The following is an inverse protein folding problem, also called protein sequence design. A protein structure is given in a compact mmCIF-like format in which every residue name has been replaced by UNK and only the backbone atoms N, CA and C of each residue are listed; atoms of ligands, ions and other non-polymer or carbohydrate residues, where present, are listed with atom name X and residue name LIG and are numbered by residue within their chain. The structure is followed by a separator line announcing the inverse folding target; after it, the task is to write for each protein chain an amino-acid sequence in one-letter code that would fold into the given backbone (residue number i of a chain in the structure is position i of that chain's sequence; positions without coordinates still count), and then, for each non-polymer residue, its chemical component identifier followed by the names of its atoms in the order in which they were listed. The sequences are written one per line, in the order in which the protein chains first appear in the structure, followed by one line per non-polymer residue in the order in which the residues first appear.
data_IF_896457997703
#
_entry.id   IF_896457997703
#
_cell.length_a   1.000
_cell.length_b   1.000
_cell.length_c   1.000
_cell.angle_alpha   90.00
_cell.angle_beta   90.00
_cell.angle_gamma   90.00
#
_symmetry.space_group_name_H-M   'P 1'
#
loop_
_entity.id
_entity.type
_entity.pdbx_description
1 polymer ?
#
# COMPACT_ATOMS: atom_id res chain seq x y z
N UNK A 1 18.94 32.68 42.73
CA UNK A 1 18.23 31.32 42.60
C UNK A 1 16.56 31.39 42.13
N UNK A 2 16.93 31.24 40.86
CA UNK A 2 16.06 29.70 40.49
C UNK A 2 16.65 29.88 38.83
N UNK A 3 17.32 28.94 38.37
CA UNK A 3 17.85 28.53 37.09
C UNK A 3 16.50 27.66 36.68
N UNK A 4 15.62 28.15 36.09
CA UNK A 4 14.30 27.17 35.47
C UNK A 4 15.00 25.73 34.25
N UNK A 5 15.36 24.97 34.82
CA UNK A 5 16.08 23.86 34.04
C UNK A 5 15.36 22.94 33.34
N UNK A 6 15.74 22.82 32.05
CA UNK A 6 14.54 22.62 30.80
C UNK A 6 14.00 21.37 31.03
N UNK A 7 12.64 21.79 30.44
CA UNK A 7 12.12 20.35 30.16
C UNK A 7 12.42 19.63 28.95
N UNK A 8 13.30 18.36 29.96
CA UNK A 8 13.38 16.94 29.25
C UNK A 8 12.84 16.56 28.30
N UNK A 9 12.45 15.82 27.35
CA UNK A 9 11.10 14.87 26.72
C UNK A 9 11.60 13.64 27.70
N UNK A 10 10.75 13.31 28.60
CA UNK A 10 10.71 11.60 29.42
C UNK A 10 10.38 10.53 28.07
N UNK A 11 11.33 10.04 28.20
CA UNK A 11 11.30 8.96 26.96
C UNK A 11 10.93 7.49 28.46
N UNK A 12 9.30 7.62 28.27
CA UNK A 12 9.01 6.40 28.62
C UNK A 12 9.48 5.20 28.16
N UNK A 13 10.17 4.22 29.16
CA UNK A 13 10.31 2.94 28.75
C UNK A 13 9.63 1.65 28.13
N UNK A 14 9.41 2.00 27.25
CA UNK A 14 7.81 1.54 26.18
C UNK A 14 8.52 1.05 24.69
N UNK A 15 9.80 1.18 24.76
CA UNK A 15 10.88 0.00 23.83
C UNK A 15 11.03 -1.27 24.14
N UNK A 16 9.45 -1.81 24.62
CA UNK A 16 9.38 -3.14 24.84
C UNK A 16 9.01 -3.49 23.03
N UNK A 17 9.81 -4.70 22.69
CA UNK A 17 9.37 -5.17 21.39
C UNK A 17 7.80 -5.44 21.18
N UNK A 18 6.73 -5.19 20.32
CA UNK A 18 5.67 -5.54 20.09
C UNK A 18 5.36 -7.10 19.80
N UNK A 19 5.04 -7.93 20.09
CA UNK A 19 4.49 -9.23 20.30
C UNK A 19 3.41 -9.45 19.19
N UNK A 20 3.27 -9.96 18.26
CA UNK A 20 2.43 -10.14 16.93
C UNK A 20 1.65 -11.63 17.77
N UNK A 21 0.95 -11.81 17.98
CA UNK A 21 0.23 -12.65 17.66
C UNK A 21 0.34 -13.62 16.33
N UNK A 22 0.68 -14.93 16.55
CA UNK A 22 0.07 -15.90 15.26
C UNK A 22 -1.38 -15.91 14.70
N UNK A 23 -1.26 -15.00 13.58
CA UNK A 23 -2.73 -14.73 13.28
C UNK A 23 -2.63 -15.94 11.96
N UNK A 24 -3.84 -15.92 11.48
CA UNK A 24 -4.38 -16.86 10.42
C UNK A 24 -4.57 -15.90 9.66
N UNK A 25 -3.38 -16.01 8.42
CA UNK A 25 -3.56 -14.67 7.51
C UNK A 25 -4.20 -15.43 6.14
N UNK A 26 -4.58 -16.66 6.15
CA UNK A 26 -5.33 -17.53 4.70
C UNK A 26 -6.50 -16.70 4.22
N UNK A 27 -6.82 -16.22 4.99
CA UNK A 27 -8.03 -15.24 4.60
C UNK A 27 -7.67 -14.28 3.72
N UNK A 28 -6.67 -13.17 4.18
CA UNK A 28 -6.00 -12.18 3.31
C UNK A 28 -4.96 -12.61 2.31
N UNK A 29 -4.65 -14.02 2.56
CA UNK A 29 -3.54 -14.21 1.50
C UNK A 29 -5.16 -14.31 0.28
N UNK A 30 -5.85 -15.67 0.28
CA UNK A 30 -6.86 -16.02 -0.64
C UNK A 30 -7.31 -14.71 -1.30
N UNK A 31 -7.57 -13.48 -0.74
CA UNK A 31 -8.01 -11.98 -0.51
C UNK A 31 -7.64 -11.75 -2.17
N UNK A 32 -6.29 -11.58 -1.52
CA UNK A 32 -5.25 -10.69 -2.27
C UNK A 32 -4.21 -11.43 -3.10
N UNK A 33 -4.20 -12.79 -3.27
CA UNK A 33 -3.41 -13.48 -3.98
C UNK A 33 -3.07 -12.81 -5.51
N UNK A 34 -4.79 -12.42 -6.87
CA UNK A 34 -4.79 -12.10 -7.28
C UNK A 34 -4.28 -10.20 -7.58
N UNK A 35 -3.71 -9.92 -6.65
CA UNK A 35 -3.25 -8.69 -6.64
C UNK A 35 -2.24 -7.93 -6.89
N UNK A 36 -1.90 -6.67 -7.79
CA UNK A 36 -0.57 -6.24 -8.22
C UNK A 36 -0.65 -4.44 -6.96
N UNK A 37 0.59 -5.07 -6.28
CA UNK A 37 0.51 -3.45 -5.95
C UNK A 37 1.87 -2.90 -6.63
N UNK A 38 1.56 -1.94 -6.70
CA UNK A 38 3.09 -0.91 -7.12
C UNK A 38 3.03 0.59 -6.56
N UNK A 39 4.16 1.09 -7.13
CA UNK A 39 4.55 2.79 -6.73
C UNK A 39 4.81 3.88 -7.61
N UNK A 40 4.53 4.73 -7.48
CA UNK A 40 5.11 5.99 -8.17
C UNK A 40 6.54 6.02 -7.63
N UNK A 41 6.92 6.27 -8.98
CA UNK A 41 8.87 6.41 -8.91
C UNK A 41 9.15 7.65 -9.07
N UNK A 42 7.95 8.56 -9.79
CA UNK A 42 8.27 9.94 -10.12
C UNK A 42 6.96 11.01 -9.69
N UNK A 43 6.38 11.32 -8.61
CA UNK A 43 5.44 11.89 -8.17
C UNK A 43 5.51 13.58 -8.70
N UNK A 44 6.47 13.72 -9.08
CA UNK A 44 6.53 15.29 -9.69
C UNK A 44 5.82 15.02 -11.43
N UNK A 45 5.63 14.14 -12.18
CA UNK A 45 5.38 13.77 -13.39
C UNK A 45 4.23 13.23 -13.28
N UNK A 46 4.13 11.78 -12.35
CA UNK A 46 3.09 10.86 -12.45
C UNK A 46 2.25 11.17 -10.75
N UNK A 47 0.52 10.70 -11.22
CA UNK A 47 -0.26 10.88 -9.82
C UNK A 47 -0.55 9.81 -9.80
N UNK A 48 -0.88 8.75 -8.55
CA UNK A 48 -1.44 7.23 -8.45
C UNK A 48 -3.14 7.48 -9.14
N UNK A 49 -3.83 8.66 -8.73
CA UNK A 49 -4.96 8.89 -9.69
C UNK A 49 -4.90 8.56 -11.54
N UNK A 50 -4.23 9.58 -11.92
CA UNK A 50 -4.02 9.40 -13.23
C UNK A 50 -3.91 8.17 -13.88
N UNK A 51 -2.75 7.44 -12.84
CA UNK A 51 -2.37 5.95 -13.11
C UNK A 51 -3.74 5.09 -12.92
N UNK A 52 -3.93 4.95 -12.37
CA UNK A 52 -5.22 4.19 -12.19
C UNK A 52 -6.43 4.36 -13.38
N UNK A 53 -6.60 5.39 -13.89
CA UNK A 53 -7.21 5.50 -15.06
C UNK A 53 -7.10 5.62 -15.92
N UNK A 54 -5.37 5.35 -16.93
CA UNK A 54 -4.96 5.01 -17.62
C UNK A 54 -4.38 3.69 -17.68
N UNK A 55 -3.94 2.74 -16.73
CA UNK A 55 -3.43 1.18 -16.93
C UNK A 55 -4.58 0.41 -17.42
N UNK A 56 -5.95 0.16 -16.76
CA UNK A 56 -6.84 -0.49 -17.87
C UNK A 56 -7.26 -0.29 -18.75
N UNK A 57 -7.59 0.91 -19.20
CA UNK A 57 -7.27 1.35 -20.38
C UNK A 57 -6.32 0.75 -21.51
N UNK A 58 -4.65 0.93 -21.08
CA UNK A 58 -3.94 0.64 -21.87
C UNK A 58 -3.82 -1.00 -21.94
N UNK A 59 -4.47 -1.80 -20.68
CA UNK A 59 -4.44 -3.20 -21.13
C UNK A 59 -6.03 -3.84 -21.70
N UNK A 60 -6.96 -2.49 -21.59
CA UNK A 60 -8.03 -3.43 -22.33
C UNK A 60 -9.10 -4.04 -21.44
N UNK A 61 -8.42 -3.46 -20.44
CA UNK A 61 -9.60 -3.71 -18.99
C UNK A 61 -9.93 -2.82 -18.23
N UNK A 62 -11.07 -2.49 -18.78
CA UNK A 62 -11.50 -0.85 -17.74
C UNK A 62 -12.82 -1.33 -16.91
N UNK A 63 -13.15 -2.21 -17.06
CA UNK A 63 -14.62 -3.18 -16.24
C UNK A 63 -14.02 -4.50 -15.91
N UNK A 64 -12.84 -4.93 -15.63
CA UNK A 64 -12.46 -6.43 -15.27
C UNK A 64 -11.58 -6.13 -14.11
N UNK A 65 -10.93 -5.28 -13.95
CA UNK A 65 -10.26 -4.66 -12.76
C UNK A 65 -10.33 -3.50 -11.92
N UNK A 66 -10.37 -4.33 -10.59
CA UNK A 66 -10.77 -2.32 -9.47
C UNK A 66 -9.28 -2.46 -9.46
N UNK A 67 -9.40 -1.19 -9.03
CA UNK A 67 -8.36 -0.18 -8.59
C UNK A 67 -8.76 0.59 -7.35
N UNK A 68 -7.28 0.72 -6.30
CA UNK A 68 -7.40 1.14 -4.73
C UNK A 68 -6.19 2.31 -4.78
N UNK A 69 -6.21 3.28 -4.46
CA UNK A 69 -4.97 4.30 -3.98
C UNK A 69 -4.61 3.54 -2.81
N UNK A 70 -3.65 3.08 -2.12
CA UNK A 70 -3.19 2.89 -1.28
C UNK A 70 -2.31 4.08 -0.17
N UNK A 71 -2.25 5.46 -0.94
CA UNK A 71 -1.28 6.28 -0.29
C UNK A 71 0.04 5.79 -0.40
N UNK A 72 0.49 7.18 -0.08
CA UNK A 72 2.07 7.18 0.22
C UNK A 72 2.49 7.04 -1.58
N UNK A 73 1.78 7.34 -2.78
CA UNK A 73 2.18 7.19 -4.00
C UNK A 73 2.30 5.91 -4.25
N UNK A 74 1.22 4.84 -3.49
CA UNK A 74 0.91 3.32 -3.80
C UNK A 74 -0.16 3.57 -4.53
N UNK A 75 -0.50 1.97 -4.93
CA UNK A 75 -1.84 1.71 -5.52
C UNK A 75 -1.56 0.46 -5.62
N UNK A 76 -3.33 -0.41 -6.00
CA UNK A 76 -3.53 -1.68 -6.00
C UNK A 76 -4.19 -1.84 -7.23
N UNK A 77 -4.25 -2.82 -7.75
CA UNK A 77 -4.90 -3.48 -8.85
C UNK A 77 -5.26 -4.79 -8.15
N UNK A 78 -6.63 -4.86 -8.41
CA UNK A 78 -7.17 -6.39 -8.38
C UNK A 78 -7.84 -7.30 -9.67
N UNK A 79 -7.31 -8.30 -9.82
CA UNK A 79 -7.61 -9.40 -11.34
C UNK A 79 -8.58 -9.89 -10.62
N UNK A 80 -9.66 -10.53 -11.82
CA UNK A 80 -10.48 -11.46 -11.50
C UNK A 80 -9.99 -12.98 -11.90
N UNK A 81 -8.81 -13.04 -13.09
CA UNK A 81 -8.27 -14.59 -12.69
C UNK A 81 -6.26 -14.19 -13.07
N UNK A 82 -5.80 -15.26 -13.08
CA UNK A 82 -4.61 -15.45 -13.34
C UNK A 82 -4.05 -15.10 -14.24
N UNK A 83 -4.57 -15.62 -15.29
CA UNK A 83 -4.28 -14.98 -17.04
C UNK A 83 -4.29 -13.47 -17.43
N UNK A 84 -5.13 -12.69 -16.34
CA UNK A 84 -5.73 -11.64 -16.36
C UNK A 84 -4.24 -10.69 -15.85
N UNK A 85 -3.64 -11.01 -14.99
CA UNK A 85 -2.71 -10.86 -14.21
C UNK A 85 -1.29 -11.13 -14.80
N UNK A 86 -1.38 -12.11 -15.39
CA UNK A 86 -0.08 -12.71 -15.95
C UNK A 86 0.06 -11.41 -17.17
N UNK A 87 -1.35 -11.25 -18.28
CA UNK A 87 -0.58 -10.76 -19.01
C UNK A 87 -0.35 -8.98 -19.20
N UNK A 88 0.07 -8.81 -18.05
CA UNK A 88 0.04 -7.64 -17.74
C UNK A 88 1.78 -7.05 -16.75
N UNK A 89 2.30 -7.83 -16.48
CA UNK A 89 3.14 -8.53 -15.65
C UNK A 89 4.17 -8.93 -17.11
#
# INVERSE_FOLDING_TARGET
MVAIKGKGILYEDDDEPIKLTNHDSSQNINEFMLSLIGKILNPKKQSVEKLLQKMPVQWGMEERITANDLGNGKFLLNFTTEDELNSVL
#
